data_IF_854698746118
#
_entry.id   IF_854698746118
#
_cell.length_a   1.000
_cell.length_b   1.000
_cell.length_c   1.000
_cell.angle_alpha   90.00
_cell.angle_beta   90.00
_cell.angle_gamma   90.00
#
_symmetry.space_group_name_H-M   'P 1'
#
loop_
_entity.id
_entity.type
_entity.pdbx_description
1 polymer ?
#
# COMPACT_ATOMS: atom_id res chain seq x y z
N UNK A 1 19.30 -3.33 2.87
CA UNK A 1 19.01 -2.04 2.48
C UNK A 1 17.94 -1.39 3.56
N UNK A 2 18.03 0.16 3.35
CA UNK A 2 17.33 1.15 4.01
C UNK A 2 15.98 1.65 3.23
N UNK A 3 14.57 1.75 3.41
CA UNK A 3 13.78 2.64 2.61
C UNK A 3 14.22 4.13 2.70
N UNK A 4 13.74 4.65 0.92
CA UNK A 4 14.15 5.97 0.95
C UNK A 4 13.56 7.02 2.28
N UNK A 5 14.33 8.39 2.92
CA UNK A 5 13.80 8.63 3.48
C UNK A 5 13.04 10.11 2.85
N UNK A 6 11.90 10.84 3.51
CA UNK A 6 10.87 9.95 4.75
C UNK A 6 10.76 8.91 4.72
N UNK A 7 10.88 8.45 5.80
CA UNK A 7 9.76 6.80 6.10
C UNK A 7 9.40 6.83 7.19
N UNK A 8 8.02 6.18 7.42
CA UNK A 8 6.87 5.13 8.82
C UNK A 8 7.34 4.02 8.30
N UNK A 9 7.25 3.01 9.73
CA UNK A 9 7.31 1.78 9.28
C UNK A 9 6.20 1.77 10.76
N UNK A 10 4.84 0.90 10.06
CA UNK A 10 3.83 0.64 11.19
C UNK A 10 3.37 -0.64 11.11
N UNK A 11 3.30 -1.08 12.55
CA UNK A 11 3.16 -2.64 12.49
C UNK A 11 1.80 -2.52 12.66
N UNK A 12 1.44 -3.67 11.94
CA UNK A 12 -0.18 -4.22 11.04
C UNK A 12 -0.65 -5.94 11.77
N UNK A 13 0.40 -6.35 13.21
CA UNK A 13 0.00 -7.41 13.67
C UNK A 13 -1.58 -7.85 13.59
N UNK A 14 -2.09 -6.74 14.36
CA UNK A 14 -3.37 -6.93 14.21
C UNK A 14 -4.47 -7.13 13.75
N UNK A 15 -3.93 -7.21 12.33
CA UNK A 15 -4.47 -7.63 11.02
C UNK A 15 -4.38 -8.80 10.63
N UNK A 16 -3.21 -9.63 10.97
CA UNK A 16 -3.28 -11.07 10.57
C UNK A 16 -4.26 -11.73 11.90
N UNK A 17 -5.01 -11.05 12.94
CA UNK A 17 -5.70 -11.67 13.61
C UNK A 17 -7.02 -11.86 13.96
N UNK A 18 -7.43 -10.80 13.03
CA UNK A 18 -8.45 -10.08 12.91
C UNK A 18 -9.65 -10.81 11.51
N UNK A 19 -10.79 -10.90 11.76
CA UNK A 19 -11.43 -10.97 10.89
C UNK A 19 -12.07 -10.15 9.47
N UNK A 20 -10.68 -9.46 9.25
CA UNK A 20 -10.87 -8.72 7.80
C UNK A 20 -11.36 -7.54 7.33
N UNK A 21 -11.92 -6.97 8.67
CA UNK A 21 -13.24 -5.99 8.40
C UNK A 21 -12.04 -4.41 8.13
N UNK A 22 -10.93 -4.71 8.77
CA UNK A 22 -9.64 -3.47 8.44
C UNK A 22 -9.05 -3.46 7.26
N UNK A 23 -9.22 -4.56 6.59
CA UNK A 23 -8.79 -4.79 4.88
C UNK A 23 -9.44 -3.48 3.93
N UNK A 24 -10.70 -3.52 3.97
CA UNK A 24 -11.71 -2.42 3.19
C UNK A 24 -11.57 -1.47 3.66
N UNK A 25 -11.31 -0.45 4.98
CA UNK A 25 -10.15 0.34 5.58
C UNK A 25 -8.95 0.87 4.95
N UNK A 26 -8.41 -0.06 5.04
CA UNK A 26 -6.46 0.02 4.62
C UNK A 26 -6.51 0.43 2.90
N UNK A 27 -7.55 -0.54 2.13
CA UNK A 27 -7.69 -0.50 0.72
C UNK A 27 -8.38 1.63 0.29
N UNK A 28 -9.39 1.27 0.89
CA UNK A 28 -9.81 2.47 0.99
C UNK A 28 -9.19 3.93 0.90
N UNK A 29 -8.25 3.56 2.26
CA UNK A 29 -7.23 4.92 2.56
C UNK A 29 -5.80 4.93 1.67
N UNK A 30 -5.63 4.00 1.51
CA UNK A 30 -4.60 3.80 0.13
C UNK A 30 -4.94 4.05 -1.00
N UNK A 31 -5.95 3.54 -1.49
CA UNK A 31 -6.71 4.28 -2.75
C UNK A 31 -6.31 5.69 -2.98
N UNK A 32 -7.23 6.34 -1.40
CA UNK A 32 -7.39 7.78 -1.54
C UNK A 32 -6.01 8.45 -1.47
N UNK A 33 -4.94 7.76 -0.64
CA UNK A 33 -3.77 8.35 -0.72
C UNK A 33 -3.06 8.40 -1.81
N UNK A 34 -3.01 7.37 -3.10
CA UNK A 34 -2.23 6.89 -4.25
C UNK A 34 -2.67 8.23 -4.96
N UNK A 35 -4.55 8.23 -5.10
CA UNK A 35 -4.81 8.69 -5.93
C UNK A 35 -4.44 10.80 -5.71
N UNK A 36 -4.35 11.19 -4.28
CA UNK A 36 -3.86 12.22 -3.96
C UNK A 36 -2.39 12.92 -4.14
N UNK A 37 -1.64 11.69 -4.45
CA UNK A 37 -0.12 12.03 -4.64
C UNK A 37 0.09 11.17 -6.17
N UNK A 38 -0.95 11.46 -6.98
CA UNK A 38 -0.71 11.10 -8.50
C UNK A 38 -1.56 12.14 -9.09
N UNK A 39 -0.55 12.40 -10.24
CA UNK A 39 -1.73 12.82 -11.37
C UNK A 39 -3.11 12.09 -12.09
N UNK A 40 -3.84 12.28 -12.96
CA UNK A 40 -5.23 11.62 -12.92
C UNK A 40 -4.24 10.78 -14.43
N UNK A 41 -3.35 11.50 -15.55
CA UNK A 41 -3.06 10.49 -15.98
C UNK A 41 -1.69 9.45 -15.40
N UNK A 42 -1.50 9.66 -14.00
CA UNK A 42 -0.06 9.38 -13.97
C UNK A 42 -0.37 7.69 -13.47
N UNK A 43 0.67 7.11 -13.48
CA UNK A 43 1.00 5.25 -13.28
C UNK A 43 1.98 4.80 -12.05
N UNK A 44 1.26 3.76 -11.28
CA UNK A 44 1.82 3.46 -10.00
C UNK A 44 2.22 1.70 -10.71
N UNK A 45 2.90 1.21 -10.00
CA UNK A 45 3.46 -0.39 -9.51
C UNK A 45 2.77 -0.99 -9.19
N UNK A 46 2.46 -1.92 -8.90
CA UNK A 46 2.22 -3.03 -7.59
C UNK A 46 3.03 -4.28 -8.21
N UNK A 47 3.88 -4.56 -7.07
CA UNK A 47 4.93 -5.98 -7.56
C UNK A 47 4.91 -6.61 -6.19
N UNK A 48 4.67 -8.33 -6.83
CA UNK A 48 5.10 -9.41 -5.75
C UNK A 48 6.01 -9.38 -5.84
N UNK A 49 7.00 -10.22 -4.60
CA UNK A 49 8.14 -10.39 -5.02
C UNK A 49 8.21 -11.58 -5.01
N UNK A 50 9.31 -11.78 -6.51
CA UNK A 50 9.53 -12.96 -7.01
C UNK A 50 8.53 -13.43 -8.05
N UNK A 51 7.68 -12.67 -8.50
CA UNK A 51 6.35 -13.25 -9.21
C UNK A 51 5.56 -12.11 -10.34
N UNK A 52 4.70 -11.90 -10.69
CA UNK A 52 4.46 -10.96 -11.94
C UNK A 52 4.30 -9.91 -11.07
N UNK A 53 4.16 -8.38 -11.37
CA UNK A 53 3.56 -7.26 -11.28
C UNK A 53 3.02 -6.69 -12.25
N UNK A 54 2.07 -5.69 -12.04
CA UNK A 54 1.60 -4.62 -12.54
C UNK A 54 1.39 -3.68 -12.82
N UNK A 55 1.09 -2.38 -14.04
CA UNK A 55 1.42 -1.28 -13.75
C UNK A 55 -0.70 -0.81 -13.68
N UNK A 56 -0.76 0.24 -12.73
CA UNK A 56 -2.18 0.90 -13.01
C UNK A 56 -2.11 2.76 -12.73
N UNK A 57 -3.77 2.88 -13.17
CA UNK A 57 -3.75 3.95 -12.56
C UNK A 57 -4.44 4.33 -11.85
N UNK A 58 -4.10 5.06 -10.98
CA UNK A 58 -5.08 4.83 -9.31
C UNK A 58 -6.20 5.65 -9.71
N UNK A 59 -6.32 6.57 -10.55
CA UNK A 59 -7.60 7.51 -10.74
C UNK A 59 -8.30 6.89 -11.89
N UNK A 60 -8.27 5.58 -12.67
CA UNK A 60 -8.57 4.84 -13.41
C UNK A 60 -9.36 4.03 -12.56
N UNK A 61 -9.84 2.61 -13.43
CA UNK A 61 -10.65 1.01 -12.63
C UNK A 61 -9.31 0.64 -12.60
N UNK A 62 -9.64 -0.03 -10.95
CA UNK A 62 -8.62 -0.87 -10.50
C UNK A 62 -8.33 -2.19 -11.04
N UNK A 63 -7.10 -2.84 -11.11
CA UNK A 63 -7.01 -4.33 -11.80
C UNK A 63 -7.81 -4.96 -10.87
N UNK A 64 -8.71 -5.91 -11.00
CA UNK A 64 -9.46 -6.56 -10.28
C UNK A 64 -9.02 -8.33 -10.84
N UNK A 65 -8.96 -8.97 -10.17
CA UNK A 65 -9.07 -10.86 -10.49
C UNK A 65 -10.45 -11.17 -10.78
N UNK A 66 -10.41 -12.53 -10.63
CA UNK A 66 -11.89 -13.76 -11.35
C UNK A 66 -12.99 -13.61 -10.21
N UNK A 67 -11.84 -12.85 -8.94
CA UNK A 67 -12.96 -12.62 -7.77
C UNK A 67 -12.96 -11.26 -7.30
N UNK A 68 -12.97 -10.68 -8.26
CA UNK A 68 -13.46 -9.36 -8.16
C UNK A 68 -12.10 -8.32 -7.14
N UNK A 69 -10.82 -9.43 -6.62
CA UNK A 69 -10.17 -8.36 -5.42
C UNK A 69 -8.95 -8.17 -6.34
N UNK A 70 -8.09 -7.28 -5.50
CA UNK A 70 -6.84 -6.95 -6.14
C UNK A 70 -5.88 -7.80 -6.28
N UNK A 71 -5.54 -8.48 -7.39
CA UNK A 71 -4.18 -9.39 -8.03
C UNK A 71 -2.86 -9.25 -6.96
N UNK A 72 -2.81 -8.19 -6.34
CA UNK A 72 -1.77 -8.09 -5.69
C UNK A 72 -2.40 -6.96 -4.04
N UNK A 73 -2.76 -7.72 -2.88
CA UNK A 73 -3.44 -7.05 -1.92
C UNK A 73 -2.25 -5.98 -1.70
N UNK A 74 -3.00 -4.85 -0.97
CA UNK A 74 -2.20 -4.13 0.14
C UNK A 74 -1.69 -4.54 1.42
N UNK A 75 -2.50 -5.51 1.87
CA UNK A 75 -2.22 -6.15 3.74
C UNK A 75 -0.95 -6.99 3.11
N UNK A 76 -0.06 -7.29 3.82
CA UNK A 76 1.25 -8.27 3.57
C UNK A 76 0.82 -9.38 4.00
N UNK A 77 -0.14 -10.18 3.31
CA UNK A 77 0.35 -11.46 3.83
C UNK A 77 0.19 -12.82 2.91
N UNK A 78 1.39 -13.37 2.60
CA UNK A 78 2.05 -14.12 1.63
C UNK A 78 3.36 -13.94 1.69
N UNK A 79 4.16 -12.66 0.72
CA UNK A 79 5.24 -12.24 0.50
C UNK A 79 5.21 -11.47 0.37
N UNK A 80 6.43 -10.60 -0.17
CA UNK A 80 6.65 -8.78 -0.01
C UNK A 80 5.84 -8.30 -1.06
N UNK A 81 5.55 -7.29 -0.99
CA UNK A 81 3.93 -6.51 -1.89
C UNK A 81 5.10 -4.94 -1.85
N UNK A 82 4.99 -4.68 -2.91
CA UNK A 82 5.52 -3.36 -3.45
C UNK A 82 4.53 -2.53 -4.23
N UNK A 83 4.37 -1.21 -3.49
CA UNK A 83 3.66 -0.48 -4.41
C UNK A 83 4.55 0.87 -4.94
N UNK A 84 4.74 1.50 -5.61
CA UNK A 84 5.52 2.76 -5.52
C UNK A 84 5.25 3.88 -7.21
N UNK A 85 5.41 4.85 -6.62
CA UNK A 85 5.44 5.79 -7.84
C UNK A 85 6.26 5.40 -8.43
N UNK A 86 6.05 6.09 -10.14
CA UNK A 86 7.20 5.82 -11.38
C UNK A 86 8.17 5.99 -11.36
N UNK A 87 8.77 7.16 -10.47
CA UNK A 87 10.00 8.31 -10.38
C UNK A 87 10.51 7.49 -8.92
N UNK A 88 9.46 6.64 -8.09
CA UNK A 88 10.22 5.71 -7.32
C UNK A 88 10.41 7.48 -5.55
N UNK A 89 9.52 7.99 -6.21
CA UNK A 89 9.66 9.49 -4.98
C UNK A 89 8.89 9.05 -3.74
N UNK A 90 7.89 7.74 -3.40
CA UNK A 90 6.90 7.43 -2.57
C UNK A 90 6.44 6.28 -2.96
N UNK A 91 6.33 5.74 -1.78
CA UNK A 91 5.95 4.10 -1.92
C UNK A 91 5.37 3.26 -0.68
N UNK A 92 5.16 2.26 -0.99
CA UNK A 92 4.48 1.41 0.29
C UNK A 92 5.32 -0.07 0.05
N UNK A 93 5.90 -0.83 1.04
CA UNK A 93 6.60 -1.94 1.43
C UNK A 93 5.71 -2.87 2.48
N UNK A 94 5.22 -3.89 2.05
CA UNK A 94 4.06 -4.92 2.75
C UNK A 94 5.65 -5.88 3.16
N UNK A 95 6.03 -6.10 4.40
CA UNK A 95 6.63 -7.37 5.11
C UNK A 95 5.67 -8.24 6.03
N UNK A 96 5.89 -9.37 5.42
CA UNK A 96 4.38 -9.91 5.87
C UNK A 96 5.53 -11.13 7.17
N UNK A 97 6.53 -11.14 6.82
CA UNK A 97 7.65 -12.09 8.24
C UNK A 97 7.73 -10.95 9.69
N UNK A 98 7.69 -9.63 9.02
CA UNK A 98 7.75 -8.64 10.29
C UNK A 98 6.38 -8.23 10.43
N UNK A 99 4.96 -8.34 9.78
CA UNK A 99 3.91 -7.77 10.43
C UNK A 99 4.22 -6.79 9.80
N UNK A 100 5.00 -5.94 9.30
CA UNK A 100 5.20 -4.29 9.06
C UNK A 100 4.54 -3.73 7.66
N UNK A 101 3.91 -2.44 7.35
CA UNK A 101 4.04 -1.97 6.51
C UNK A 101 5.08 -0.71 6.32
N UNK A 102 5.94 -0.77 5.47
CA UNK A 102 6.85 0.73 5.30
C UNK A 102 6.47 1.86 4.35
N UNK A 103 5.97 2.73 4.96
CA UNK A 103 5.59 4.01 3.66
C UNK A 103 6.85 4.78 3.55
N UNK A 104 6.74 5.18 2.88
CA UNK A 104 7.82 6.31 2.08
C UNK A 104 7.46 7.54 1.33
N UNK A 105 8.61 8.77 1.85
CA UNK A 105 8.35 10.43 0.97
C UNK A 105 7.52 10.86 1.54
N UNK A 106 7.77 12.31 1.21
CA UNK A 106 6.79 13.24 2.11
C UNK A 106 5.62 12.94 1.49
N UNK A 107 5.22 13.15 0.38
CA UNK A 107 4.03 13.50 -0.39
C UNK A 107 3.03 12.24 0.36
N UNK A 108 3.14 10.72 0.27
CA UNK A 108 2.86 9.87 1.01
C UNK A 108 1.93 9.83 2.39
N UNK A 109 3.45 10.21 3.28
CA UNK A 109 3.31 10.12 4.55
C UNK A 109 2.18 11.55 5.11
N UNK A 110 2.23 12.82 4.48
CA UNK A 110 1.57 13.78 4.92
C UNK A 110 0.05 13.62 4.80
N UNK A 111 -0.35 12.91 3.18
CA UNK A 111 -1.83 12.61 3.52
C UNK A 111 -2.48 11.21 4.23
N UNK A 112 -1.28 10.11 4.61
CA UNK A 112 -1.88 8.97 5.54
C UNK A 112 -1.86 9.83 6.54
N UNK A 113 -1.03 10.83 7.10
CA UNK A 113 -1.46 11.29 8.75
C UNK A 113 -2.61 11.88 8.74
N UNK A 114 -3.17 12.59 7.46
CA UNK A 114 -4.65 13.14 8.27
C UNK A 114 -5.81 11.80 7.87
N UNK A 115 -5.03 10.94 6.94
CA UNK A 115 -6.67 9.66 6.57
C UNK A 115 -5.39 8.82 7.05
N UNK A 116 -5.08 8.56 8.18
CA UNK A 116 -4.73 7.46 8.99
C UNK A 116 -5.71 6.02 8.54
N UNK A 117 -5.00 4.80 8.14
CA UNK A 117 -5.94 3.18 8.31
C UNK A 117 -5.92 3.10 9.22
N UNK A 118 -7.22 2.55 10.20
CA UNK A 118 -7.42 2.28 11.05
C UNK A 118 -6.69 1.32 11.71
N UNK A 119 -5.98 0.19 10.95
CA UNK A 119 -4.78 -0.58 10.91
C UNK A 119 -3.61 -0.34 10.98
N UNK A 120 -3.41 1.49 11.00
CA UNK A 120 -1.94 1.92 11.14
C UNK A 120 -2.16 2.68 12.62
N UNK A 121 -3.22 2.74 13.03
CA UNK A 121 -3.18 3.39 14.56
C UNK A 121 -2.61 2.54 15.23
N UNK A 122 -2.22 3.11 16.83
CA UNK A 122 -1.55 2.22 17.59
C UNK A 122 -2.62 1.65 18.13
N UNK A 123 -2.55 0.31 18.44
CA UNK A 123 -3.38 -0.48 19.65
C UNK A 123 -3.03 -0.10 21.07
#
# INVERSE_FOLDING_TARGET
>A
MKPPRPYIVYDVSTGFKADGRFLADLEEKMIGAFKACTDPLETMYALYWQHEGYMFYPHGPLPKDEYGDWPIPLFPNGDYYFFFQRDFEWGVLGDPWRQTMTLYGEKLLDHIEHHPPVIFRKA
#
